data_IF_900444256914
#
_entry.id   IF_900444256914
#
_cell.length_a   1.000
_cell.length_b   1.000
_cell.length_c   1.000
_cell.angle_alpha   90.00
_cell.angle_beta   90.00
_cell.angle_gamma   90.00
#
_symmetry.space_group_name_H-M   'P 1'
#
loop_
_entity.id
_entity.type
_entity.pdbx_description
1 polymer ?
#
# COMPACT_ATOMS: atom_id res chain seq x y z
N UNK A 1 23.48 13.33 -15.79
CA UNK A 1 22.25 12.20 -15.74
C UNK A 1 21.20 12.06 -16.46
N UNK A 2 21.33 12.91 -17.38
CA UNK A 2 20.36 13.29 -18.92
C UNK A 2 20.39 12.08 -19.79
N UNK A 3 21.57 12.00 -20.09
CA UNK A 3 22.28 10.34 -20.96
C UNK A 3 21.39 9.48 -20.48
N UNK A 4 21.79 9.03 -19.24
CA UNK A 4 21.58 7.96 -18.55
C UNK A 4 19.99 7.68 -18.38
N UNK A 5 19.56 8.59 -18.14
CA UNK A 5 18.11 8.59 -18.11
C UNK A 5 18.14 8.16 -19.49
N UNK A 6 18.11 8.88 -20.16
CA UNK A 6 17.44 8.83 -21.83
C UNK A 6 17.86 7.11 -22.27
N UNK A 7 19.29 6.75 -22.26
CA UNK A 7 20.10 5.46 -22.26
C UNK A 7 19.20 4.62 -21.73
N UNK A 8 18.72 4.44 -20.87
CA UNK A 8 17.66 3.79 -19.72
C UNK A 8 16.04 3.46 -20.25
N UNK A 9 15.45 4.70 -20.23
CA UNK A 9 13.83 4.89 -21.17
C UNK A 9 14.25 4.23 -22.20
N UNK A 10 15.45 4.14 -23.42
CA UNK A 10 15.23 4.15 -24.60
C UNK A 10 15.17 2.81 -24.70
N UNK A 11 16.02 2.14 -24.03
CA UNK A 11 16.34 0.39 -23.36
C UNK A 11 15.35 -0.01 -22.85
N UNK A 12 14.78 0.44 -22.08
CA UNK A 12 13.07 -0.26 -21.80
C UNK A 12 12.09 -0.15 -22.57
N UNK A 13 11.73 1.12 -23.90
CA UNK A 13 11.19 0.35 -24.86
C UNK A 13 11.81 -0.54 -25.49
N UNK A 14 12.60 -0.14 -26.19
CA UNK A 14 13.01 -1.14 -27.27
C UNK A 14 13.16 -2.47 -27.08
N UNK A 15 13.63 -3.00 -25.86
CA UNK A 15 13.86 -4.31 -25.22
C UNK A 15 12.41 -4.82 -24.55
N UNK A 16 11.50 -5.46 -25.08
CA UNK A 16 10.12 -6.17 -23.76
C UNK A 16 10.63 -7.44 -22.79
N UNK A 17 11.78 -7.21 -22.36
CA UNK A 17 12.84 -7.76 -21.38
C UNK A 17 12.67 -6.73 -20.17
N UNK A 18 13.12 -7.02 -18.84
CA UNK A 18 13.37 -6.00 -17.94
C UNK A 18 14.87 -5.60 -17.93
N UNK A 19 15.50 -4.40 -18.45
CA UNK A 19 16.57 -4.50 -18.32
C UNK A 19 16.92 -3.76 -16.45
N UNK A 20 18.43 -3.99 -16.35
CA UNK A 20 19.04 -3.62 -15.20
C UNK A 20 19.54 -1.89 -14.89
N UNK A 21 19.15 -1.67 -13.91
CA UNK A 21 19.59 -0.64 -13.07
C UNK A 21 20.24 -0.74 -12.14
N UNK A 22 21.26 0.64 -12.24
CA UNK A 22 22.08 0.85 -11.21
C UNK A 22 21.53 0.95 -9.90
N UNK A 23 21.39 0.72 -8.34
CA UNK A 23 20.76 0.17 -7.30
C UNK A 23 20.41 1.79 -6.72
N UNK A 24 21.48 2.29 -7.03
CA UNK A 24 21.13 4.33 -6.71
C UNK A 24 20.65 4.95 -7.99
N UNK A 25 20.35 4.38 -8.70
CA UNK A 25 20.12 5.33 -10.29
C UNK A 25 18.80 6.05 -10.33
N UNK A 26 17.24 5.78 -9.34
CA UNK A 26 16.66 6.95 -8.59
C UNK A 26 17.02 8.10 -7.88
N UNK A 27 18.13 7.44 -6.70
CA UNK A 27 18.75 8.73 -6.32
C UNK A 27 19.27 9.67 -6.73
N UNK A 28 20.34 9.49 -8.01
CA UNK A 28 20.87 10.28 -8.66
C UNK A 28 19.84 10.73 -9.53
N UNK A 29 18.71 10.65 -9.85
CA UNK A 29 17.53 11.05 -10.95
C UNK A 29 17.17 11.88 -9.61
N UNK A 30 17.03 11.63 -8.60
CA UNK A 30 16.37 12.87 -7.77
C UNK A 30 16.48 14.00 -6.98
N UNK A 31 18.22 13.97 -6.88
CA UNK A 31 19.44 15.17 -6.78
C UNK A 31 19.39 15.73 -8.08
N UNK A 32 19.54 14.93 -9.39
CA UNK A 32 19.53 15.74 -10.74
C UNK A 32 18.29 17.12 -10.79
N UNK A 33 17.00 16.34 -10.62
CA UNK A 33 15.53 16.96 -10.41
C UNK A 33 16.04 18.52 -9.94
N UNK A 34 16.79 18.16 -8.31
CA UNK A 34 16.56 19.15 -7.43
C UNK A 34 17.24 20.44 -7.81
N UNK A 35 18.88 20.04 -8.58
CA UNK A 35 19.75 20.63 -8.96
C UNK A 35 18.73 21.37 -9.90
N UNK A 36 18.09 21.21 -10.82
CA UNK A 36 17.51 21.83 -12.16
C UNK A 36 16.43 23.04 -11.40
N UNK A 37 15.77 21.82 -10.27
CA UNK A 37 14.94 22.99 -9.56
C UNK A 37 15.31 24.18 -9.05
N UNK A 38 16.73 24.58 -8.18
CA UNK A 38 17.16 25.40 -7.35
C UNK A 38 17.79 26.24 -8.76
N UNK A 39 18.64 25.72 -9.62
CA UNK A 39 19.01 26.60 -10.75
C UNK A 39 17.54 27.79 -11.55
N UNK A 40 16.53 27.33 -11.29
CA UNK A 40 15.92 27.86 -12.04
C UNK A 40 15.30 29.15 -10.80
N UNK A 41 15.67 28.27 -9.31
CA UNK A 41 15.26 29.84 -8.36
C UNK A 41 16.12 31.07 -8.39
N UNK A 42 17.53 30.36 -8.72
CA UNK A 42 18.35 31.27 -8.77
C UNK A 42 18.62 32.40 -9.91
N UNK A 43 17.93 32.21 -11.09
CA UNK A 43 18.31 32.95 -12.79
C UNK A 43 16.99 33.94 -12.54
N UNK A 44 17.06 34.78 -13.08
CA UNK A 44 15.59 35.81 -13.51
C UNK A 44 15.02 35.35 -14.59
N UNK A 45 13.56 35.64 -14.06
CA UNK A 45 12.52 34.88 -15.11
C UNK A 45 12.29 35.28 -16.41
N UNK A 46 13.39 36.12 -16.86
CA UNK A 46 13.29 36.80 -18.69
C UNK A 46 14.23 36.01 -18.68
N UNK A 47 15.14 35.35 -18.63
CA UNK A 47 16.01 34.75 -19.55
C UNK A 47 15.99 33.27 -20.16
N UNK A 48 16.52 33.81 -21.71
CA UNK A 48 16.14 32.12 -22.11
C UNK A 48 16.99 30.84 -21.49
N UNK A 49 17.68 30.70 -20.52
CA UNK A 49 18.31 29.67 -19.90
C UNK A 49 17.25 29.36 -19.24
N UNK A 50 16.62 29.99 -18.20
CA UNK A 50 15.33 29.35 -17.55
C UNK A 50 14.34 28.50 -18.66
N UNK A 51 13.58 29.33 -20.12
CA UNK A 51 12.90 28.02 -20.67
C UNK A 51 13.65 27.20 -21.41
N UNK A 52 15.17 27.15 -20.92
CA UNK A 52 15.64 25.56 -21.88
C UNK A 52 15.65 24.86 -20.27
N UNK A 53 15.91 25.55 -19.33
CA UNK A 53 15.81 24.64 -18.00
C UNK A 53 14.48 23.91 -17.77
N UNK A 54 13.31 24.86 -18.01
CA UNK A 54 12.11 24.04 -17.94
C UNK A 54 11.66 22.95 -19.10
N UNK A 55 12.00 23.33 -20.35
CA UNK A 55 12.03 22.28 -20.73
C UNK A 55 13.10 20.62 -21.01
N UNK A 56 14.09 21.19 -20.04
CA UNK A 56 15.17 20.12 -19.85
C UNK A 56 13.77 19.23 -18.89
N UNK A 57 13.67 20.13 -17.82
CA UNK A 57 12.63 19.03 -16.91
C UNK A 57 11.45 18.31 -17.20
N UNK A 58 10.66 19.35 -17.96
CA UNK A 58 9.63 18.65 -18.63
C UNK A 58 9.73 17.47 -19.18
N UNK A 59 11.21 17.25 -20.16
CA UNK A 59 11.54 15.95 -20.81
C UNK A 59 12.13 15.13 -19.69
N UNK A 60 12.98 15.01 -19.13
CA UNK A 60 13.14 13.93 -17.96
C UNK A 60 11.86 14.03 -17.16
N UNK A 61 11.08 14.38 -16.50
CA UNK A 61 9.75 13.75 -15.74
C UNK A 61 9.06 13.16 -16.68
N UNK A 62 8.87 13.88 -18.12
CA UNK A 62 8.26 12.49 -19.42
C UNK A 62 8.76 11.35 -19.40
N UNK A 63 10.10 11.21 -19.03
CA UNK A 63 10.92 10.41 -19.89
C UNK A 63 10.95 9.47 -18.01
N UNK A 64 10.99 9.66 -17.04
CA UNK A 64 10.79 9.36 -15.94
C UNK A 64 9.88 8.38 -16.06
N UNK A 65 8.59 9.10 -15.43
CA UNK A 65 7.01 8.99 -15.80
C UNK A 65 6.90 7.49 -16.96
N UNK A 66 7.30 7.39 -17.89
CA UNK A 66 7.29 6.50 -18.98
C UNK A 66 8.42 5.68 -18.92
N UNK A 67 9.57 5.66 -18.45
CA UNK A 67 10.25 4.76 -17.43
C UNK A 67 9.64 3.95 -16.27
N UNK A 68 9.02 4.39 -15.01
CA UNK A 68 8.49 3.86 -14.32
C UNK A 68 7.54 3.24 -14.73
N UNK A 69 6.57 3.44 -15.03
CA UNK A 69 5.43 2.58 -15.88
C UNK A 69 5.56 1.09 -16.59
N UNK A 70 6.88 1.43 -17.62
CA UNK A 70 6.89 0.57 -17.90
C UNK A 70 8.03 -0.50 -17.34
N UNK A 71 8.50 -0.17 -16.41
CA UNK A 71 9.47 -1.03 -15.34
C UNK A 71 8.28 -1.70 -14.54
N UNK A 72 7.21 -0.98 -14.06
CA UNK A 72 6.17 -1.39 -13.03
C UNK A 72 5.85 -2.69 -13.64
N UNK A 73 5.08 -2.18 -14.92
CA UNK A 73 4.59 -3.84 -15.68
C UNK A 73 5.37 -5.10 -16.13
N UNK A 74 6.82 -4.85 -16.37
CA UNK A 74 7.91 -5.34 -16.22
C UNK A 74 8.06 -6.37 -15.22
N UNK A 75 8.27 -5.56 -13.76
CA UNK A 75 8.75 -5.96 -12.99
C UNK A 75 7.43 -7.39 -12.48
N UNK A 76 6.35 -6.28 -12.24
CA UNK A 76 4.89 -7.44 -12.06
C UNK A 76 5.03 -8.95 -13.19
N UNK A 77 5.16 -8.49 -14.34
CA UNK A 77 5.05 -9.73 -15.36
C UNK A 77 6.14 -10.78 -14.82
N UNK A 78 6.90 -10.35 -14.40
CA UNK A 78 8.66 -11.13 -14.31
C UNK A 78 8.36 -11.96 -12.81
N UNK A 79 7.81 -10.90 -12.09
CA UNK A 79 7.37 -11.83 -10.77
C UNK A 79 6.11 -13.15 -10.87
N UNK A 80 5.33 -12.59 -11.54
CA UNK A 80 4.28 -14.02 -12.05
C UNK A 80 4.65 -15.00 -11.80
N UNK A 81 5.75 -15.09 -13.11
CA UNK A 81 6.15 -15.81 -14.65
C UNK A 81 6.85 -16.58 -13.36
N UNK A 82 7.54 -15.74 -12.45
CA UNK A 82 8.98 -16.59 -12.13
C UNK A 82 8.62 -16.67 -10.43
N UNK A 83 7.59 -16.37 -9.76
CA UNK A 83 7.48 -16.60 -8.51
C UNK A 83 8.28 -15.92 -7.27
N UNK A 84 9.04 -15.13 -7.95
CA UNK A 84 10.48 -14.10 -7.34
C UNK A 84 11.16 -12.99 -7.53
N UNK A 85 11.49 -11.98 -6.97
CA UNK A 85 11.72 -10.70 -7.43
C UNK A 85 13.27 -10.95 -8.00
N UNK A 86 13.43 -10.33 -9.44
CA UNK A 86 14.65 -10.34 -10.27
C UNK A 86 15.34 -9.22 -9.69
N UNK A 87 16.03 -9.42 -8.44
CA UNK A 87 16.71 -8.55 -7.64
C UNK A 87 18.21 -7.91 -8.28
N UNK A 88 18.68 -8.72 -9.15
CA UNK A 88 19.83 -8.24 -10.12
C UNK A 88 19.56 -7.45 -10.67
N UNK A 89 18.71 -7.21 -11.19
CA UNK A 89 17.85 -5.73 -12.40
C UNK A 89 17.72 -4.96 -11.90
N UNK A 90 17.13 -4.69 -10.11
CA UNK A 90 16.09 -3.96 -9.49
C UNK A 90 17.03 -2.94 -8.93
N UNK A 91 16.58 -1.46 -9.12
CA UNK A 91 16.92 -0.29 -8.07
C UNK A 91 17.02 -0.78 -6.70
N UNK A 92 17.42 -0.22 -5.52
CA UNK A 92 16.87 -0.23 -4.35
C UNK A 92 15.21 -0.40 -3.72
N UNK A 93 14.94 0.59 -4.31
CA UNK A 93 13.90 1.04 -4.04
C UNK A 93 12.73 0.11 -4.75
N UNK A 94 12.84 -0.17 -6.14
CA UNK A 94 12.22 -1.06 -6.68
C UNK A 94 12.18 -2.40 -5.98
N UNK A 95 13.28 -2.92 -5.94
CA UNK A 95 13.69 -4.15 -4.73
C UNK A 95 12.72 -4.51 -3.71
N UNK A 96 12.53 -3.58 -2.60
CA UNK A 96 11.63 -3.04 -1.47
C UNK A 96 10.53 -3.44 -2.11
N UNK A 97 9.68 -2.90 -3.08
CA UNK A 97 8.25 -2.99 -2.97
C UNK A 97 8.24 -4.12 -3.88
N UNK A 98 9.08 -4.96 -5.04
CA UNK A 98 8.73 -5.97 -5.22
C UNK A 98 8.96 -6.86 -4.29
N UNK A 99 9.59 -7.04 -2.99
CA UNK A 99 9.45 -8.06 -1.70
C UNK A 99 7.66 -8.14 -1.40
N UNK A 100 7.35 -7.02 -1.67
CA UNK A 100 5.83 -6.72 -1.57
C UNK A 100 4.63 -7.94 -1.96
N UNK A 101 5.35 -7.61 -3.52
CA UNK A 101 4.45 -8.23 -4.51
C UNK A 101 4.78 -9.49 -4.40
N UNK A 102 5.67 -10.33 -4.25
CA UNK A 102 6.20 -11.54 -4.03
C UNK A 102 4.85 -12.37 -3.01
N UNK A 103 5.64 -11.66 -1.84
CA UNK A 103 4.50 -11.80 -0.18
C UNK A 103 3.32 -11.90 -1.06
N UNK A 104 2.73 -10.81 -1.85
CA UNK A 104 1.13 -11.05 -2.43
C UNK A 104 0.57 -12.19 -3.09
N UNK A 105 1.54 -12.09 -3.83
CA UNK A 105 1.43 -13.64 -4.92
C UNK A 105 1.43 -14.74 -4.49
N UNK A 106 2.61 -14.90 -3.13
CA UNK A 106 2.61 -16.09 -2.66
C UNK A 106 0.82 -16.66 -1.67
N UNK A 107 -0.02 -15.42 -1.43
CA UNK A 107 -0.71 -15.47 -0.51
C UNK A 107 -2.11 -15.49 -1.16
N UNK A 108 -1.99 -14.81 -2.91
CA UNK A 108 -2.85 -15.41 -4.00
C UNK A 108 -3.45 -16.86 -4.14
N UNK A 109 -1.89 -17.21 -4.48
CA UNK A 109 -2.12 -18.99 -4.51
C UNK A 109 -2.40 -19.48 -3.66
N UNK A 110 -2.17 -19.30 -2.17
CA UNK A 110 -2.66 -20.00 -1.11
C UNK A 110 -4.18 -20.01 -1.41
N UNK A 111 -4.75 -18.97 -1.44
CA UNK A 111 -5.90 -18.58 -1.74
C UNK A 111 -6.87 -19.06 -2.35
N UNK A 112 -6.08 -19.64 -3.62
CA UNK A 112 -6.45 -20.35 -4.73
C UNK A 112 -6.59 -21.53 -4.56
N UNK A 113 -5.28 -22.29 -4.29
CA UNK A 113 -5.96 -23.80 -3.59
C UNK A 113 -6.58 -24.28 -2.49
N UNK A 114 -6.54 -23.25 -1.69
CA UNK A 114 -7.39 -23.48 -0.41
C UNK A 114 -8.71 -23.61 -1.50
N UNK A 115 -9.33 -22.57 -2.12
CA UNK A 115 -10.77 -22.42 -2.54
C UNK A 115 -10.95 -23.33 -3.62
N UNK A 116 -9.86 -23.86 -3.88
CA UNK A 116 -10.23 -25.53 -5.39
C UNK A 116 -9.99 -26.47 -4.67
N UNK A 117 -9.89 -26.39 -2.91
CA UNK A 117 -9.92 -27.84 -2.50
C UNK A 117 -10.97 -27.76 -1.53
N UNK A 118 -11.60 -26.43 -1.41
CA UNK A 118 -13.35 -26.45 -0.93
C UNK A 118 -12.97 -25.58 0.60
N UNK A 119 -11.87 -25.31 0.77
CA UNK A 119 -11.66 -24.36 2.49
C UNK A 119 -12.21 -22.65 1.94
N UNK A 120 -12.66 -22.45 3.31
CA UNK A 120 -12.38 -20.79 3.56
C UNK A 120 -11.59 -20.77 3.94
N UNK A 121 -10.74 -19.79 3.70
CA UNK A 121 -9.44 -19.13 4.39
C UNK A 121 -9.59 -17.69 4.62
N UNK A 122 -9.38 -17.35 5.87
CA UNK A 122 -9.27 -16.05 6.31
C UNK A 122 -7.98 -15.27 5.35
N UNK A 123 -8.23 -14.54 4.81
CA UNK A 123 -6.99 -13.82 3.94
C UNK A 123 -6.71 -12.61 5.22
N UNK A 124 -5.77 -13.34 5.45
CA UNK A 124 -4.64 -12.36 6.33
C UNK A 124 -3.74 -11.73 5.51
N UNK A 125 -4.04 -10.40 4.93
CA UNK A 125 -3.18 -9.49 4.38
C UNK A 125 -2.04 -8.86 5.78
N UNK A 126 -0.68 -9.65 5.74
CA UNK A 126 0.43 -9.30 6.34
C UNK A 126 1.37 -7.75 5.60
N UNK A 127 0.66 -6.66 5.79
CA UNK A 127 1.26 -5.61 5.47
C UNK A 127 2.82 -5.28 6.18
N UNK A 128 3.63 -5.70 5.81
CA UNK A 128 4.90 -5.09 6.76
C UNK A 128 5.08 -4.04 6.56
N UNK A 129 4.71 -3.28 7.63
CA UNK A 129 5.09 -2.07 7.53
C UNK A 129 7.10 -2.17 7.69
N UNK A 130 7.73 -1.63 6.97
CA UNK A 130 8.98 -1.20 7.27
C UNK A 130 9.33 -0.42 8.83
N UNK A 131 9.17 -0.75 9.92
CA UNK A 131 9.44 0.08 10.75
C UNK A 131 11.04 -0.11 10.91
N UNK A 132 11.26 1.58 11.20
CA UNK A 132 12.64 2.30 10.86
C UNK A 132 13.02 1.54 12.23
N UNK A 133 14.36 1.28 12.29
CA UNK A 133 15.16 0.78 13.71
C UNK A 133 15.61 2.04 14.37
N UNK A 134 15.18 2.78 15.13
CA UNK A 134 15.60 3.33 16.58
C UNK A 134 16.06 2.22 17.65
N UNK A 135 17.23 2.18 17.66
CA UNK A 135 17.86 1.54 18.70
C UNK A 135 17.68 2.52 20.31
N UNK A 136 17.09 1.31 21.19
CA UNK A 136 17.68 1.34 23.00
C UNK A 136 17.04 0.21 23.71
N UNK A 137 18.35 -0.40 23.83
CA UNK A 137 18.52 -1.52 25.23
C UNK A 137 17.83 -2.17 25.98
N UNK A 138 18.03 -3.54 25.86
CA UNK A 138 17.93 -4.09 27.24
C UNK A 138 16.69 -4.62 27.77
N UNK A 139 16.32 -6.13 27.50
CA UNK A 139 16.01 -7.39 28.13
C UNK A 139 15.25 -7.26 29.57
N UNK A 140 13.85 -8.14 30.28
CA UNK A 140 14.31 -9.55 29.64
C UNK A 140 13.07 -10.65 29.07
N UNK A 141 12.76 -11.47 29.03
CA UNK A 141 12.33 -12.63 28.95
C UNK A 141 10.85 -12.59 29.59
N UNK A 142 9.71 -12.72 28.73
CA UNK A 142 8.19 -13.43 29.18
C UNK A 142 7.64 -13.81 28.08
N UNK A 143 7.46 -15.19 27.81
CA UNK A 143 6.77 -16.00 26.95
C UNK A 143 5.68 -15.62 26.91
N UNK A 144 5.02 -14.66 25.63
CA UNK A 144 3.57 -13.83 25.70
C UNK A 144 2.63 -13.96 24.23
N UNK A 145 2.34 -15.34 23.76
CA UNK A 145 1.04 -15.25 22.83
C UNK A 145 0.91 -14.18 22.46
N UNK A 146 1.23 -13.74 20.89
CA UNK A 146 0.40 -12.86 20.21
C UNK A 146 -1.06 -13.04 19.92
N UNK A 147 -1.74 -12.78 20.87
CA UNK A 147 -3.29 -12.68 20.26
C UNK A 147 -3.48 -10.63 20.25
N UNK A 148 -3.69 -10.80 18.93
CA UNK A 148 -3.77 -9.12 18.60
C UNK A 148 -5.15 -9.32 18.90
N UNK A 149 -6.42 -8.74 20.01
CA UNK A 149 -7.20 -8.82 19.75
C UNK A 149 -7.71 -6.99 19.98
N UNK A 150 -7.64 -6.85 18.71
CA UNK A 150 -8.32 -5.15 18.89
C UNK A 150 -9.21 -5.44 19.53
N UNK A 151 -9.87 -5.05 20.48
CA UNK A 151 -10.65 -4.72 21.80
C UNK A 151 -11.20 -3.81 20.93
N UNK A 152 -12.56 -3.83 19.87
CA UNK A 152 -13.55 -3.32 19.75
C UNK A 152 -14.29 -2.72 20.38
N UNK A 153 -14.45 -1.38 21.34
CA UNK A 153 -15.13 -1.57 22.49
C UNK A 153 -16.28 -1.36 21.41
N UNK A 154 -17.45 -2.70 22.46
CA UNK A 154 -18.66 -2.89 22.11
C UNK A 154 -19.65 -2.53 22.75
N UNK A 155 -20.80 -1.84 22.51
CA UNK A 155 -21.88 -1.23 23.09
C UNK A 155 -23.23 -2.10 23.33
N UNK A 156 -23.89 -2.11 23.86
CA UNK A 156 -24.89 -3.16 23.94
C UNK A 156 -26.20 -1.94 23.61
N UNK A 157 -27.06 -2.19 22.67
CA UNK A 157 -28.29 -1.62 22.15
C UNK A 157 -29.53 -2.39 22.59
N UNK A 158 -30.91 -1.68 22.65
CA UNK A 158 -31.76 -1.96 21.97
C UNK A 158 -32.63 -1.63 20.76
N UNK A 159 -32.72 -2.38 19.98
CA UNK A 159 -33.19 -1.79 18.53
C UNK A 159 -34.97 -1.09 18.99
N UNK A 160 -35.21 -0.41 18.84
CA UNK A 160 -36.58 0.58 18.75
C UNK A 160 -37.21 0.53 17.04
N UNK A 161 -36.62 -0.17 16.21
CA UNK A 161 -37.26 -0.75 14.88
C UNK A 161 -36.96 -1.67 14.31
N UNK A 162 -37.27 -2.25 13.10
CA UNK A 162 -36.72 -3.87 12.32
C UNK A 162 -35.80 -2.91 11.45
N UNK A 163 -34.49 -3.87 11.94
CA UNK A 163 -33.21 -3.27 10.96
C UNK A 163 -32.88 -4.48 10.41
N UNK A 164 -32.37 -4.60 8.84
CA UNK A 164 -32.33 -5.69 7.84
C UNK A 164 -30.66 -5.98 8.19
N UNK A 165 -30.07 -7.09 8.08
CA UNK A 165 -28.51 -7.31 8.64
C UNK A 165 -27.79 -6.55 8.10
N UNK A 166 -26.88 -6.34 8.69
CA UNK A 166 -25.86 -5.37 8.67
C UNK A 166 -24.25 -5.54 8.85
N UNK A 167 -23.49 -5.09 8.44
CA UNK A 167 -22.55 -5.23 8.43
C UNK A 167 -21.33 -4.07 9.32
N UNK A 168 -21.06 -4.87 9.96
CA UNK A 168 -20.24 -4.31 11.56
C UNK A 168 -18.87 -3.61 11.04
N UNK A 169 -18.32 -3.47 12.03
CA UNK A 169 -16.97 -2.41 11.56
C UNK A 169 -15.84 -3.26 12.16
N UNK A 170 -16.15 -4.85 12.76
CA UNK A 170 -15.13 -5.64 12.49
C UNK A 170 -16.18 -7.12 11.63
N UNK A 171 -16.40 -6.73 10.66
CA UNK A 171 -16.61 -7.09 9.13
C UNK A 171 -17.26 -8.43 9.77
N UNK A 172 -18.55 -8.43 10.46
CA UNK A 172 -19.34 -9.71 11.22
C UNK A 172 -20.27 -8.77 10.71
N UNK A 173 -21.27 -10.04 10.09
CA UNK A 173 -22.85 -9.41 9.75
C UNK A 173 -23.81 -9.71 11.32
N UNK A 174 -24.41 -8.89 11.44
CA UNK A 174 -25.53 -8.76 12.42
C UNK A 174 -27.09 -8.32 12.16
N UNK A 175 -28.01 -8.95 12.61
CA UNK A 175 -29.46 -8.99 11.96
C UNK A 175 -29.50 -9.94 11.41
N UNK A 176 -30.91 -10.12 10.44
CA UNK A 176 -32.00 -9.10 10.92
C UNK A 176 -32.24 -8.98 12.58
N UNK A 177 -32.35 -7.74 12.80
CA UNK A 177 -32.81 -7.41 14.20
C UNK A 177 -33.93 -6.91 14.79
N UNK A 178 -34.86 -7.20 15.13
CA UNK A 178 -36.31 -6.74 15.10
C UNK A 178 -36.28 -5.91 16.09
N UNK A 179 -37.65 -4.97 16.44
CA UNK A 179 -37.89 -4.07 17.32
C UNK A 179 -37.62 -4.93 18.84
N UNK A 180 -37.27 -3.99 19.68
CA UNK A 180 -36.97 -4.66 20.94
C UNK A 180 -36.15 -5.83 21.23
N UNK A 181 -35.43 -6.16 20.35
CA UNK A 181 -34.09 -6.82 20.37
C UNK A 181 -32.92 -6.08 21.07
N UNK A 182 -31.75 -7.28 21.83
CA UNK A 182 -30.63 -6.98 22.34
C UNK A 182 -29.98 -7.00 21.82
N UNK A 183 -28.66 -6.52 21.17
CA UNK A 183 -27.48 -7.09 20.44
C UNK A 183 -26.52 -5.99 21.09
N UNK A 184 -25.25 -6.84 20.97
CA UNK A 184 -23.87 -6.31 21.45
C UNK A 184 -23.17 -5.90 20.22
N UNK A 185 -22.78 -4.66 19.64
CA UNK A 185 -22.10 -4.05 18.01
C UNK A 185 -21.04 -3.58 18.51
N UNK A 186 -19.86 -3.02 17.60
CA UNK A 186 -18.97 -2.13 17.67
C UNK A 186 -19.32 -0.79 18.20
N UNK A 187 -18.47 -0.13 18.66
CA UNK A 187 -19.02 0.83 19.04
C UNK A 187 -19.37 2.22 17.70
N UNK A 188 -18.33 2.03 16.96
CA UNK A 188 -18.84 2.69 15.47
C UNK A 188 -20.32 2.43 15.29
N UNK A 189 -20.58 0.67 14.68
CA UNK A 189 -21.87 0.82 14.33
C UNK A 189 -23.01 1.65 15.33
N UNK A 190 -22.91 0.99 16.80
CA UNK A 190 -24.15 1.63 17.79
C UNK A 190 -24.24 3.19 17.92
N UNK A 191 -22.93 3.96 17.52
CA UNK A 191 -23.35 5.18 17.55
C UNK A 191 -24.24 6.12 16.50
N UNK A 192 -23.60 5.52 15.04
CA UNK A 192 -24.60 5.70 13.94
C UNK A 192 -26.35 5.05 13.98
N UNK A 193 -26.60 3.87 14.45
CA UNK A 193 -27.71 3.31 14.81
C UNK A 193 -28.28 4.25 15.84
N UNK A 194 -27.82 4.62 17.29
CA UNK A 194 -28.32 5.79 17.83
C UNK A 194 -28.73 6.84 17.44
N UNK A 195 -27.86 7.32 17.04
CA UNK A 195 -27.66 8.69 16.02
C UNK A 195 -28.92 8.72 14.70
N UNK A 196 -29.35 7.73 14.26
CA UNK A 196 -30.27 7.51 13.62
C UNK A 196 -31.59 7.09 13.99
N UNK A 197 -31.72 7.49 15.51
CA UNK A 197 -32.97 6.94 16.34
C UNK A 197 -33.27 5.56 15.93
N UNK A 198 -32.30 4.30 15.91
CA UNK A 198 -32.83 3.21 15.36
C UNK A 198 -33.08 2.16 16.65
N UNK A 199 -31.62 2.66 17.71
CA UNK A 199 -31.64 2.09 18.33
C UNK A 199 -31.06 3.19 19.91
N UNK A 200 -31.25 2.48 20.62
CA UNK A 200 -31.08 3.27 22.20
C UNK A 200 -29.82 2.15 23.03
N UNK A 201 -29.10 2.91 23.33
CA UNK A 201 -27.90 2.43 24.45
C UNK A 201 -28.62 1.63 25.93
N UNK A 202 -28.06 0.66 26.14
CA UNK A 202 -28.64 0.03 27.31
C UNK A 202 -26.97 -0.16 27.99
N UNK A 203 -26.88 0.36 29.33
CA UNK A 203 -26.10 0.34 30.24
C UNK A 203 -26.27 -0.64 31.00
N UNK A 204 -25.68 -2.04 30.58
CA UNK A 204 -25.28 -2.86 31.52
C UNK A 204 -24.75 -2.83 32.82
N UNK A 205 -25.39 -2.40 34.08
CA UNK A 205 -24.71 -1.92 34.85
C UNK A 205 -24.16 -3.06 35.85
#
# INVERSE_FOLDING_TARGET
>A
MYDQLYAAWRREIDDPTLGGLAPDFYLKIAEYLAHIKEDKGAIDKKSVKINLLEHEARNVERMLKELLDMRYRKILKTITRLHKAPIELLTTEESKMAESFVGFEHAYEQFASNLMEGQQTPITVTIIQSVTPTQTNEVPKTEIKPQVHVTHKRLTLRFTKNIPAIMGADMKSYGPLAADDVASLPALNAQILVKQSLAVLIEVS
#
